data_IF_726425156918
#
_entry.id   IF_726425156918
#
_cell.length_a   1.000
_cell.length_b   1.000
_cell.length_c   1.000
_cell.angle_alpha   90.00
_cell.angle_beta   90.00
_cell.angle_gamma   90.00
#
_symmetry.space_group_name_H-M   'P 1'
#
loop_
_entity.id
_entity.type
_entity.pdbx_description
1 polymer ?
#
# COMPACT_ATOMS: atom_id res chain seq x y z
N UNK A 1 18.52 20.76 12.67
CA UNK A 1 17.86 21.14 13.86
C UNK A 1 17.37 19.50 14.62
N UNK A 2 17.75 19.69 15.40
CA UNK A 2 17.50 18.37 16.83
C UNK A 2 16.39 17.54 16.81
N UNK A 3 16.30 17.19 17.75
CA UNK A 3 14.64 15.97 17.94
C UNK A 3 13.77 17.36 18.35
N UNK A 4 12.64 17.06 17.93
CA UNK A 4 11.32 17.90 18.14
C UNK A 4 10.94 16.96 19.36
N UNK A 5 10.64 17.33 20.84
CA UNK A 5 10.07 17.00 21.75
C UNK A 5 8.76 17.66 22.37
N UNK A 6 7.73 16.92 23.20
CA UNK A 6 6.90 18.06 23.71
C UNK A 6 6.25 19.14 22.96
N UNK A 7 5.64 19.10 22.47
CA UNK A 7 4.47 19.78 21.24
C UNK A 7 5.07 20.98 20.78
N UNK A 8 6.67 20.80 20.69
CA UNK A 8 7.90 21.50 19.70
C UNK A 8 6.72 21.69 18.08
N UNK A 9 6.94 23.02 17.88
CA UNK A 9 6.73 23.26 16.50
C UNK A 9 7.82 23.58 15.44
N UNK A 10 8.12 22.78 14.27
CA UNK A 10 8.98 23.68 13.11
C UNK A 10 8.19 23.95 12.23
N UNK A 11 8.32 24.80 11.23
CA UNK A 11 7.14 25.62 10.26
C UNK A 11 7.63 24.62 9.23
N UNK A 12 7.06 25.48 8.05
CA UNK A 12 7.69 24.80 6.49
C UNK A 12 9.38 24.35 6.54
N UNK A 13 9.15 23.58 6.01
CA UNK A 13 11.19 22.65 5.98
C UNK A 13 11.48 23.43 4.66
N UNK A 14 12.17 23.81 3.90
CA UNK A 14 12.42 24.47 2.64
C UNK A 14 14.37 24.14 2.29
N UNK A 15 14.63 23.57 1.13
CA UNK A 15 15.63 23.79 0.42
C UNK A 15 16.94 22.92 1.39
N UNK A 16 16.94 21.33 1.44
CA UNK A 16 17.74 20.96 1.87
C UNK A 16 17.55 20.28 3.88
N UNK A 17 16.53 21.17 4.14
CA UNK A 17 16.95 21.98 5.86
C UNK A 17 16.04 20.40 6.52
N UNK A 18 17.11 20.24 7.41
CA UNK A 18 17.28 18.69 8.45
C UNK A 18 16.28 18.94 9.79
N UNK A 19 15.41 17.67 10.02
CA UNK A 19 14.95 17.86 11.40
C UNK A 19 14.92 16.77 12.17
N UNK A 20 15.78 16.45 13.04
CA UNK A 20 15.69 15.49 13.31
C UNK A 20 14.27 14.36 14.07
N UNK A 21 14.64 13.38 14.55
CA UNK A 21 13.43 12.47 15.31
C UNK A 21 12.36 13.73 15.41
N UNK A 22 11.03 12.92 15.57
CA UNK A 22 9.81 13.56 16.22
C UNK A 22 9.16 12.93 16.80
N UNK A 23 8.68 13.29 18.10
CA UNK A 23 8.19 12.61 19.63
C UNK A 23 6.74 13.07 20.02
N UNK A 24 6.36 12.89 20.36
CA UNK A 24 5.19 12.94 21.58
C UNK A 24 4.29 13.76 20.45
N UNK A 25 4.05 14.70 20.74
CA UNK A 25 3.29 15.49 19.95
C UNK A 25 3.44 16.63 19.41
N UNK A 26 5.48 16.42 18.86
CA UNK A 26 5.85 17.33 17.96
C UNK A 26 5.08 17.49 16.55
N UNK A 27 4.98 18.91 15.97
CA UNK A 27 4.84 19.15 14.89
C UNK A 27 5.70 19.52 13.81
N UNK A 28 5.76 19.13 12.36
CA UNK A 28 6.58 19.98 11.59
C UNK A 28 5.23 20.25 10.53
N UNK A 29 5.59 21.60 9.75
CA UNK A 29 4.78 21.95 8.66
C UNK A 29 4.78 21.26 7.32
N UNK A 30 5.13 21.60 6.39
CA UNK A 30 5.57 20.98 5.06
C UNK A 30 6.27 20.74 4.50
N UNK A 31 6.84 19.70 3.86
CA UNK A 31 8.02 20.07 3.32
C UNK A 31 8.72 19.95 1.70
N UNK A 32 9.26 20.85 1.77
CA UNK A 32 9.40 21.31 0.63
C UNK A 32 11.23 20.94 -0.34
N UNK A 33 11.46 20.79 -1.32
CA UNK A 33 12.78 21.08 -1.89
C UNK A 33 13.93 20.39 -1.24
N UNK A 34 13.70 18.81 -1.51
CA UNK A 34 14.77 17.95 -0.65
C UNK A 34 14.69 17.90 0.95
N UNK A 35 13.87 19.09 1.62
CA UNK A 35 13.70 18.89 3.00
C UNK A 35 13.79 17.47 3.57
N UNK A 36 14.41 17.24 4.83
CA UNK A 36 14.29 15.76 5.42
C UNK A 36 13.87 15.91 7.13
N UNK A 37 13.05 14.99 7.41
CA UNK A 37 12.59 14.86 8.77
C UNK A 37 13.06 13.46 8.78
N UNK A 38 13.52 13.14 9.94
CA UNK A 38 14.17 11.93 10.74
C UNK A 38 12.55 10.94 11.31
N UNK A 39 12.67 9.89 12.23
CA UNK A 39 11.53 8.85 12.32
C UNK A 39 10.38 9.97 13.34
N UNK A 40 9.36 9.74 13.06
CA UNK A 40 8.27 10.35 13.63
C UNK A 40 7.53 8.72 14.56
N UNK A 41 7.32 8.91 15.71
CA UNK A 41 7.23 8.30 17.20
C UNK A 41 5.58 8.80 17.61
N UNK A 42 5.49 8.01 18.21
CA UNK A 42 3.93 8.66 19.67
C UNK A 42 3.13 9.40 18.35
N UNK A 43 3.18 10.42 18.81
CA UNK A 43 1.24 11.28 18.16
C UNK A 43 1.74 12.36 17.47
N UNK A 44 3.74 11.54 17.07
CA UNK A 44 4.04 13.20 15.97
C UNK A 44 3.10 13.12 14.72
N UNK A 45 3.39 14.78 14.10
CA UNK A 45 2.94 15.04 12.97
C UNK A 45 3.86 15.69 12.34
N UNK A 46 3.84 15.43 10.78
CA UNK A 46 4.47 16.22 9.79
C UNK A 46 3.22 16.29 8.53
N UNK A 47 3.14 17.51 8.37
CA UNK A 47 2.72 18.28 7.07
C UNK A 47 2.35 17.38 5.92
N UNK A 48 2.22 18.19 4.58
CA UNK A 48 2.58 17.41 3.42
C UNK A 48 3.81 17.76 2.99
N UNK A 49 4.05 16.05 2.01
CA UNK A 49 5.73 16.16 1.27
C UNK A 49 5.89 16.59 0.32
N UNK A 50 6.54 17.43 -0.48
CA UNK A 50 6.38 17.88 -1.91
C UNK A 50 7.51 17.85 -2.28
N UNK A 51 8.27 17.59 -3.85
CA UNK A 51 9.24 17.23 -4.55
C UNK A 51 10.02 16.40 -3.99
N UNK A 52 11.51 16.31 -4.10
CA UNK A 52 12.14 15.35 -3.44
C UNK A 52 12.41 15.38 -1.64
N UNK A 53 10.97 16.06 -0.92
CA UNK A 53 10.91 15.57 0.34
C UNK A 53 11.18 14.22 1.11
N UNK A 54 11.56 14.17 1.98
CA UNK A 54 12.02 13.02 2.69
C UNK A 54 11.37 12.88 3.91
N UNK A 55 11.10 11.70 4.68
CA UNK A 55 10.46 11.68 6.14
C UNK A 55 11.11 10.44 6.07
N UNK A 56 11.58 9.67 7.65
CA UNK A 56 11.94 8.49 8.04
C UNK A 56 10.67 7.64 8.15
N UNK A 57 10.98 6.77 8.99
CA UNK A 57 9.78 5.73 9.45
C UNK A 57 8.66 6.08 10.53
N UNK A 58 7.58 5.91 9.83
CA UNK A 58 6.09 6.33 11.23
C UNK A 58 6.24 4.96 12.27
N UNK A 59 6.31 5.42 13.35
CA UNK A 59 5.70 4.66 14.26
C UNK A 59 4.68 4.66 15.10
N UNK A 60 3.88 4.20 16.20
CA UNK A 60 2.99 4.16 17.28
C UNK A 60 1.60 4.97 16.34
N UNK A 61 1.54 5.96 16.56
CA UNK A 61 0.39 6.97 15.82
C UNK A 61 0.79 7.99 15.64
N UNK A 62 1.79 7.87 14.67
CA UNK A 62 3.10 8.79 14.22
C UNK A 62 1.85 9.30 12.59
N UNK A 63 1.85 10.73 12.36
CA UNK A 63 1.05 11.12 10.86
C UNK A 63 1.84 11.99 10.11
N UNK A 64 1.92 11.47 8.54
CA UNK A 64 2.50 12.23 7.75
C UNK A 64 1.02 12.47 6.65
N UNK A 65 0.92 13.88 6.27
CA UNK A 65 0.33 14.52 5.21
C UNK A 65 -0.06 13.77 3.50
N UNK A 66 -0.32 14.68 2.96
CA UNK A 66 -0.24 13.80 1.30
C UNK A 66 1.19 13.86 0.79
N UNK A 67 1.76 13.03 0.05
CA UNK A 67 2.43 13.12 -0.55
C UNK A 67 2.70 13.48 -1.75
N UNK A 68 3.36 14.42 -2.62
CA UNK A 68 2.94 14.49 -3.97
C UNK A 68 4.55 14.39 -4.43
N UNK A 69 4.60 15.00 -5.97
CA UNK A 69 5.88 14.55 -6.53
C UNK A 69 6.81 13.63 -6.66
N UNK A 70 8.05 13.53 -5.92
CA UNK A 70 9.04 12.26 -5.57
C UNK A 70 8.58 12.13 -4.08
N UNK A 71 8.30 12.46 -2.97
CA UNK A 71 7.84 12.61 -1.87
C UNK A 71 8.65 11.02 -1.18
N UNK A 72 8.86 11.22 -0.41
CA UNK A 72 9.02 9.52 0.12
C UNK A 72 8.98 9.86 2.00
N UNK A 73 8.44 8.67 2.14
CA UNK A 73 8.09 8.51 3.58
C UNK A 73 8.74 6.70 3.81
N UNK A 74 9.11 6.53 4.75
CA UNK A 74 9.94 5.21 5.31
C UNK A 74 8.54 4.24 5.74
N UNK A 75 9.25 3.33 6.37
CA UNK A 75 7.81 1.77 6.38
C UNK A 75 7.46 2.83 7.51
N UNK A 76 6.14 2.10 7.62
CA UNK A 76 5.36 2.36 9.00
C UNK A 76 4.73 1.18 9.68
N UNK A 77 4.95 1.84 10.73
CA UNK A 77 4.68 0.54 11.88
C UNK A 77 3.13 0.75 13.22
N UNK A 78 3.01 0.24 13.56
CA UNK A 78 2.07 0.14 14.87
C UNK A 78 0.79 0.43 14.16
N UNK A 79 0.19 2.04 14.46
CA UNK A 79 -1.36 2.57 14.16
C UNK A 79 -0.61 3.73 13.11
N UNK A 80 0.64 3.91 12.61
CA UNK A 80 1.44 5.14 12.04
C UNK A 80 0.35 5.52 10.89
N UNK A 81 0.26 6.39 9.96
CA UNK A 81 -0.18 7.13 9.22
C UNK A 81 -0.04 7.86 8.02
N UNK A 82 0.12 7.59 6.52
CA UNK A 82 0.55 8.17 5.86
C UNK A 82 -0.59 8.55 4.92
N UNK A 83 -0.75 10.44 4.68
CA UNK A 83 -1.93 10.57 3.61
C UNK A 83 -1.80 9.90 2.32
N UNK A 84 -2.91 10.50 1.33
CA UNK A 84 -2.87 10.32 -0.12
C UNK A 84 -1.07 10.54 -0.58
N UNK A 85 -0.74 9.54 -1.57
CA UNK A 85 -0.13 9.27 -2.60
C UNK A 85 -0.12 9.86 -3.94
N UNK A 86 0.40 10.87 -4.86
CA UNK A 86 0.18 12.02 -5.76
C UNK A 86 0.98 11.65 -6.48
N UNK A 87 1.17 11.29 -7.84
CA UNK A 87 2.15 11.80 -9.00
C UNK A 87 3.08 10.85 -8.63
N UNK A 88 4.44 10.66 -8.47
CA UNK A 88 5.26 9.27 -8.00
C UNK A 88 6.02 9.61 -6.78
N UNK A 89 4.65 9.88 -6.06
CA UNK A 89 5.31 10.00 -4.38
C UNK A 89 5.54 8.23 -3.90
N UNK A 90 6.20 7.96 -2.83
CA UNK A 90 6.62 6.59 -2.31
C UNK A 90 6.55 6.51 -0.94
N UNK A 91 5.84 5.35 -0.65
CA UNK A 91 5.29 4.87 0.69
C UNK A 91 6.30 3.59 0.81
N UNK A 92 7.31 3.23 1.98
CA UNK A 92 7.82 1.85 2.45
C UNK A 92 6.74 1.37 2.63
N UNK A 93 7.44 0.06 3.28
CA UNK A 93 6.39 -0.86 3.83
C UNK A 93 5.71 -0.76 5.44
N UNK A 94 4.25 -1.74 4.88
CA UNK A 94 3.35 -1.52 6.32
C UNK A 94 2.86 -2.24 6.75
N UNK A 95 3.37 -2.47 8.34
CA UNK A 95 3.59 -3.10 9.32
C UNK A 95 2.31 -2.98 10.45
N UNK A 96 1.85 -4.00 11.05
CA UNK A 96 0.83 -4.07 12.25
C UNK A 96 -0.81 -3.38 11.71
N UNK A 97 -1.13 -2.27 12.26
CA UNK A 97 -2.24 -1.64 11.70
C UNK A 97 -1.74 -0.72 11.05
N UNK A 98 -1.04 0.31 9.98
CA UNK A 98 -0.57 1.12 9.65
C UNK A 98 -1.29 1.42 8.81
N UNK A 99 -1.40 2.42 8.50
CA UNK A 99 -2.62 2.87 7.25
C UNK A 99 -2.06 3.95 5.76
N UNK A 100 -2.08 3.79 4.76
CA UNK A 100 -1.97 5.01 4.11
C UNK A 100 -3.20 4.99 2.77
N UNK A 101 -3.42 6.27 2.57
CA UNK A 101 -4.43 6.88 2.02
C UNK A 101 -4.62 6.40 0.54
N UNK A 102 -5.24 6.86 0.01
CA UNK A 102 -5.45 6.28 -1.66
C UNK A 102 -3.89 6.57 -2.74
N UNK A 103 -3.66 6.04 -3.13
CA UNK A 103 -2.52 5.90 -4.72
C UNK A 103 -3.38 6.74 -6.18
N UNK A 104 -2.67 7.58 -6.32
CA UNK A 104 -3.55 8.19 -7.67
C UNK A 104 -1.90 8.36 -8.75
N UNK A 105 -2.51 8.54 -9.96
CA UNK A 105 -1.07 8.99 -10.78
C UNK A 105 -0.37 7.67 -11.21
N UNK A 106 1.38 7.53 -10.22
CA UNK A 106 2.73 6.51 -10.31
C UNK A 106 2.87 6.60 -9.36
N UNK A 107 2.15 6.67 -7.69
CA UNK A 107 2.20 6.64 -6.43
C UNK A 107 2.65 4.80 -6.26
N UNK A 108 3.62 4.74 -5.59
CA UNK A 108 3.81 3.16 -4.71
C UNK A 108 4.07 3.37 -2.85
N UNK A 109 3.41 1.99 -3.01
CA UNK A 109 3.70 1.41 -1.54
C UNK A 109 4.12 0.14 -1.83
N UNK A 110 4.84 -0.41 -0.50
CA UNK A 110 5.84 -1.07 -0.42
C UNK A 110 5.23 -2.59 0.09
N UNK A 111 5.36 -3.30 -0.09
CA UNK A 111 4.58 -4.73 1.14
C UNK A 111 3.83 -4.29 2.20
N UNK A 112 2.36 -5.00 2.37
CA UNK A 112 1.30 -4.50 3.82
C UNK A 112 1.68 -6.09 4.30
N UNK A 113 1.63 -5.93 5.61
CA UNK A 113 2.19 -7.38 6.83
C UNK A 113 0.74 -6.89 7.91
N UNK A 114 0.58 -7.77 8.28
CA UNK A 114 -0.25 -7.84 9.51
C UNK A 114 -1.87 -7.61 8.85
N UNK A 115 -2.16 -6.08 9.96
CA UNK A 115 -3.77 -5.59 9.38
C UNK A 115 -3.27 -4.22 8.39
N UNK A 116 -2.24 -4.06 7.96
CA UNK A 116 -2.10 -3.00 7.40
C UNK A 116 -2.96 -2.71 6.25
N UNK A 117 -3.60 -1.50 6.16
CA UNK A 117 -4.38 -0.93 4.97
C UNK A 117 -3.69 0.01 3.93
N UNK A 118 -4.22 0.03 2.67
CA UNK A 118 -4.24 0.84 1.92
C UNK A 118 -5.41 1.45 0.89
N UNK A 119 -5.79 2.72 1.13
CA UNK A 119 -6.79 2.98 0.34
C UNK A 119 -6.84 2.59 -1.45
N UNK A 120 -8.10 3.27 -2.04
CA UNK A 120 -8.08 3.24 -3.58
C UNK A 120 -6.80 3.05 -4.32
N UNK A 121 -6.91 2.09 -5.24
CA UNK A 121 -5.61 2.73 -5.71
C UNK A 121 -6.14 3.16 -7.47
N UNK A 122 -5.95 4.13 -8.11
CA UNK A 122 -5.71 4.77 -9.67
C UNK A 122 -5.05 4.43 -10.71
N UNK A 123 -5.05 5.07 -11.62
CA UNK A 123 -4.48 5.14 -12.56
C UNK A 123 -3.28 4.07 -12.64
N UNK A 124 -1.93 4.42 -12.66
CA UNK A 124 -0.55 3.57 -12.38
C UNK A 124 -0.14 3.24 -10.95
N UNK A 125 -0.85 3.42 -10.12
CA UNK A 125 -0.75 3.71 -8.93
C UNK A 125 -0.26 1.78 -8.14
N UNK A 126 0.74 1.80 -7.49
CA UNK A 126 1.45 0.19 -7.27
C UNK A 126 1.59 -0.09 -5.76
N UNK A 127 0.61 -1.41 -5.25
CA UNK A 127 1.02 -2.06 -4.44
C UNK A 127 1.90 -3.04 -4.32
N UNK A 128 2.59 -3.25 -3.63
CA UNK A 128 3.43 -4.46 -3.03
C UNK A 128 2.59 -6.05 -2.80
N UNK A 129 3.74 -6.75 -2.43
CA UNK A 129 2.87 -7.82 -2.16
C UNK A 129 2.23 -7.43 -0.70
N UNK A 130 0.94 -8.33 -0.62
CA UNK A 130 0.47 -8.33 0.64
C UNK A 130 0.01 -9.82 1.67
N UNK A 131 0.44 -9.71 2.99
CA UNK A 131 0.61 -10.69 3.64
C UNK A 131 -0.33 -10.59 5.02
N UNK A 132 -0.42 -11.80 5.04
CA UNK A 132 -1.47 -11.77 6.59
C UNK A 132 -3.01 -11.35 6.49
N UNK A 133 -3.46 -10.01 7.30
CA UNK A 133 -4.74 -9.76 7.13
C UNK A 133 -5.02 -8.63 6.32
N UNK A 134 -3.72 -8.51 5.50
CA UNK A 134 -3.17 -6.65 5.09
C UNK A 134 -4.98 -6.26 3.92
N UNK A 135 -5.02 -4.98 3.74
CA UNK A 135 -6.10 -4.65 2.96
C UNK A 135 -5.96 -3.50 1.75
N UNK A 136 -5.95 -3.79 0.85
CA UNK A 136 -6.19 -2.61 0.14
C UNK A 136 -7.87 -2.39 -0.54
N UNK A 137 -7.99 -1.07 -0.97
CA UNK A 137 -9.36 -0.58 -1.25
C UNK A 137 -9.45 -0.91 -3.14
N UNK A 138 -10.53 -0.56 -3.81
CA UNK A 138 -10.48 -0.51 -5.23
C UNK A 138 -9.60 -0.46 -5.48
N UNK A 139 -9.13 -1.30 -7.15
CA UNK A 139 -8.25 -1.10 -7.80
C UNK A 139 -8.79 -0.32 -8.92
N UNK A 140 -8.86 1.07 -9.86
CA UNK A 140 -8.99 1.80 -11.29
C UNK A 140 -8.07 1.85 -11.91
N UNK A 141 -8.35 2.12 -13.10
CA UNK A 141 -7.35 2.34 -14.16
C UNK A 141 -6.25 1.30 -14.52
N UNK A 142 -5.05 1.30 -14.59
CA UNK A 142 -4.20 0.17 -14.56
C UNK A 142 -3.52 0.27 -13.36
N UNK A 143 -3.87 0.60 -12.51
CA UNK A 143 -3.19 0.14 -10.80
C UNK A 143 -3.39 -1.38 -10.29
N UNK A 144 -2.08 -1.65 -9.91
CA UNK A 144 -1.37 -3.26 -9.63
C UNK A 144 -1.07 -3.22 -8.38
N UNK A 145 -1.63 -4.54 -7.81
CA UNK A 145 -1.26 -5.08 -6.60
C UNK A 145 -0.51 -6.36 -6.90
N UNK A 146 0.44 -6.50 -6.22
CA UNK A 146 1.74 -7.70 -6.27
C UNK A 146 0.82 -9.10 -5.85
N UNK A 147 1.61 -10.07 -5.05
CA UNK A 147 1.09 -10.99 -4.55
C UNK A 147 0.43 -11.36 -3.09
N UNK A 148 -0.81 -11.76 -2.96
CA UNK A 148 -1.28 -11.79 -2.13
C UNK A 148 -1.47 -12.75 -1.74
N UNK A 149 -1.02 -13.09 -0.42
CA UNK A 149 -0.84 -13.88 0.60
C UNK A 149 -1.97 -14.19 1.97
N UNK A 150 -1.96 -15.19 2.72
CA UNK A 150 -2.71 -15.41 3.63
C UNK A 150 -4.42 -14.96 3.31
N UNK A 151 -4.71 -14.23 4.32
CA UNK A 151 -6.05 -13.63 4.56
C UNK A 151 -5.74 -12.15 3.79
N UNK A 152 -5.39 -11.90 3.26
CA UNK A 152 -5.20 -10.59 2.12
C UNK A 152 -6.29 -9.84 1.69
N UNK A 153 -6.61 -8.89 1.63
CA UNK A 153 -8.22 -8.98 0.95
C UNK A 153 -7.64 -7.52 -0.26
N UNK A 154 -8.19 -7.23 -1.18
CA UNK A 154 -8.33 -6.24 -2.08
C UNK A 154 -9.59 -6.22 -2.56
N UNK A 155 -10.23 -4.70 -3.02
CA UNK A 155 -11.31 -4.34 -3.17
C UNK A 155 -12.08 -5.21 -4.25
N UNK A 156 -12.68 -3.79 -5.08
CA UNK A 156 -13.41 -3.75 -6.17
C UNK A 156 -11.68 -3.61 -7.72
N UNK A 157 -11.94 -4.55 -8.58
CA UNK A 157 -11.16 -3.95 -9.97
C UNK A 157 -11.72 -4.14 -10.56
N UNK A 158 -11.57 -2.60 -11.51
CA UNK A 158 -12.45 -2.25 -12.45
C UNK A 158 -10.91 -1.66 -13.30
N UNK A 159 -11.32 -1.57 -14.85
CA UNK A 159 -10.66 -1.17 -16.11
C UNK A 159 -9.71 -2.31 -16.19
N UNK A 160 -8.72 -1.58 -16.23
CA UNK A 160 -6.99 -2.89 -16.80
C UNK A 160 -6.16 -3.30 -14.89
N UNK A 161 -6.92 -2.78 -14.12
CA UNK A 161 -6.51 -3.01 -12.83
C UNK A 161 -6.40 -4.88 -12.56
N UNK A 162 -4.67 -4.93 -11.70
CA UNK A 162 -4.66 -6.75 -11.44
C UNK A 162 -4.19 -7.01 -9.80
N UNK A 163 -4.59 -7.59 -9.31
CA UNK A 163 -3.42 -8.19 -8.58
C UNK A 163 -3.44 -9.74 -8.63
N UNK A 164 -2.46 -10.52 -7.98
CA UNK A 164 -2.46 -11.72 -8.12
C UNK A 164 -2.49 -12.93 -6.61
N UNK A 165 -3.19 -13.60 -6.44
CA UNK A 165 -3.67 -13.92 -5.49
C UNK A 165 -3.11 -15.72 -5.46
N UNK A 166 -2.59 -16.13 -4.12
CA UNK A 166 -1.83 -17.38 -3.63
C UNK A 166 -3.14 -18.04 -2.95
N UNK A 167 -3.54 -19.12 -2.83
CA UNK A 167 -3.92 -19.52 -1.90
C UNK A 167 -3.40 -20.31 -0.64
N UNK A 168 -4.34 -20.87 0.39
CA UNK A 168 -5.56 -21.05 0.29
C UNK A 168 -6.69 -19.23 0.38
N UNK A 169 -7.52 -19.19 -0.52
CA UNK A 169 -7.72 -17.55 -0.34
C UNK A 169 -9.49 -17.49 -0.60
N UNK A 170 -10.39 -16.81 -0.17
CA UNK A 170 -11.55 -16.88 -0.25
C UNK A 170 -11.73 -15.25 -1.02
N UNK A 171 -11.94 -15.06 -2.20
CA UNK A 171 -12.11 -13.48 -3.03
C UNK A 171 -13.32 -13.42 -3.10
N UNK A 172 -13.96 -12.17 -3.28
CA UNK A 172 -14.99 -11.48 -3.30
C UNK A 172 -14.48 -10.66 -4.40
N UNK A 173 -14.29 -11.10 -5.72
CA UNK A 173 -13.91 -10.19 -6.72
C UNK A 173 -15.44 -10.28 -7.18
N UNK A 174 -15.73 -8.75 -7.63
CA UNK A 174 -16.70 -8.03 -8.55
C UNK A 174 -15.49 -6.90 -9.86
N UNK A 175 -16.00 -7.77 -10.56
CA UNK A 175 -14.90 -6.83 -11.84
C UNK A 175 -15.08 -7.36 -13.31
N UNK A 176 -14.33 -7.54 -14.41
CA UNK A 176 -14.67 -7.77 -16.06
C UNK A 176 -13.11 -7.87 -16.30
N UNK A 177 -12.17 -7.84 -15.41
CA UNK A 177 -10.72 -7.66 -15.92
C UNK A 177 -9.70 -8.10 -15.49
N UNK A 178 -8.94 -9.06 -15.58
CA UNK A 178 -7.16 -9.77 -15.66
C UNK A 178 -7.33 -9.74 -13.48
N UNK A 179 -7.74 -10.80 -13.01
CA UNK A 179 -7.25 -11.67 -11.80
C UNK A 179 -6.57 -12.85 -12.32
N UNK A 180 -5.13 -12.73 -11.98
CA UNK A 180 -4.26 -13.81 -12.16
C UNK A 180 -4.71 -15.07 -10.81
N UNK A 181 -4.63 -16.37 -10.85
CA UNK A 181 -4.54 -16.66 -9.59
C UNK A 181 -3.52 -17.87 -9.76
N UNK A 182 -2.75 -18.09 -8.83
CA UNK A 182 -1.23 -18.91 -9.14
C UNK A 182 -1.81 -19.59 -7.60
N UNK A 183 -2.44 -21.14 -8.39
CA UNK A 183 -2.37 -22.26 -7.45
C UNK A 183 -1.40 -23.28 -7.77
N UNK A 184 -0.40 -23.06 -6.24
CA UNK A 184 0.97 -24.05 -5.83
C UNK A 184 0.56 -25.40 -5.22
N UNK A 185 -0.95 -25.84 -5.64
CA UNK A 185 -1.03 -27.07 -4.43
C UNK A 185 -2.26 -27.88 -5.52
N UNK A 186 -2.15 -29.19 -5.48
CA UNK A 186 -3.03 -30.16 -6.51
C UNK A 186 -4.57 -30.44 -5.58
N UNK A 187 -4.63 -29.47 -4.94
CA UNK A 187 -6.37 -29.57 -4.57
C UNK A 187 -6.62 -28.20 -4.42
N UNK A 188 -6.42 -27.16 -5.13
CA UNK A 188 -7.26 -26.36 -4.54
C UNK A 188 -7.87 -25.22 -5.81
N UNK A 189 -9.55 -25.07 -4.94
CA UNK A 189 -10.52 -24.41 -6.06
C UNK A 189 -10.54 -23.13 -5.50
N UNK A 190 -10.52 -22.78 -6.78
CA UNK A 190 -10.45 -21.01 -7.35
C UNK A 190 -11.50 -20.33 -7.78
N UNK A 191 -12.67 -20.27 -6.66
CA UNK A 191 -13.82 -19.44 -7.02
C UNK A 191 -13.60 -17.99 -7.19
N UNK A 192 -13.53 -17.90 -8.36
CA UNK A 192 -13.72 -16.36 -9.54
C UNK A 192 -15.77 -16.29 -9.35
N UNK A 193 -15.71 -14.94 -9.04
CA UNK A 193 -17.09 -14.37 -8.56
C UNK A 193 -16.75 -13.63 -10.35
N UNK A 194 -17.63 -13.74 -10.92
CA UNK A 194 -17.88 -12.76 -12.54
C UNK A 194 -19.51 -12.79 -12.41
N UNK A 195 -19.74 -11.36 -12.48
CA UNK A 195 -21.33 -10.87 -12.75
C UNK A 195 -22.33 -11.54 -13.57
N UNK A 196 -21.47 -12.73 -15.11
CA UNK A 196 -21.95 -13.84 -15.47
C UNK A 196 -21.33 -15.36 -15.23
N UNK A 197 -21.68 -15.96 -14.41
CA UNK A 197 -21.40 -17.37 -14.12
C UNK A 197 -20.55 -17.99 -15.60
N UNK A 198 -19.27 -17.84 -15.74
CA UNK A 198 -18.50 -18.38 -16.51
C UNK A 198 -17.99 -19.93 -15.47
N UNK A 199 -18.30 -20.69 -15.85
CA UNK A 199 -17.81 -22.55 -15.24
C UNK A 199 -16.05 -22.56 -16.00
N UNK A 200 -15.45 -21.71 -15.25
CA UNK A 200 -13.67 -22.40 -15.55
C UNK A 200 -13.87 -23.82 -14.91
N UNK A 201 -14.28 -24.81 -15.68
CA UNK A 201 -14.16 -25.94 -15.39
C UNK A 201 -12.28 -26.71 -15.67
N UNK A 202 -11.69 -26.30 -14.50
CA UNK A 202 -10.22 -27.19 -14.60
C UNK A 202 -10.89 -28.67 -14.69
N UNK A 203 -10.80 -29.20 -15.54
CA UNK A 203 -11.16 -30.79 -15.81
C UNK A 203 -9.58 -31.66 -15.98
N UNK A 204 -8.90 -32.29 -14.77
CA UNK A 204 -7.95 -33.16 -14.82
C UNK A 204 -7.95 -34.03 -15.91
N UNK A 205 -6.85 -33.25 -17.04
CA UNK A 205 -6.66 -34.53 -18.30
C UNK A 205 -6.10 -35.63 -17.42
N UNK A 206 -6.72 -36.53 -16.76
CA UNK A 206 -6.15 -38.30 -17.11
C UNK A 206 -5.79 -38.38 -18.25
N UNK A 207 -4.37 -38.88 -18.56
CA UNK A 207 -3.55 -39.39 -19.98
C UNK A 207 -4.19 -40.91 -20.13
N UNK A 208 -5.46 -40.92 -20.32
CA UNK A 208 -5.58 -42.41 -20.74
C UNK A 208 -5.36 -42.54 -22.66
N UNK A 209 -4.23 -42.82 -22.66
CA UNK A 209 -4.30 -43.38 -24.42
C UNK A 209 -4.85 -44.55 -24.27
N UNK A 210 -5.96 -44.58 -25.22
CA UNK A 210 -6.65 -45.42 -25.84
C UNK A 210 -5.59 -45.86 -26.81
N UNK A 211 -5.09 -46.99 -26.73
CA UNK A 211 -4.73 -47.93 -28.08
C UNK A 211 -5.55 -48.59 -28.22
N UNK A 212 -5.50 -48.97 -29.86
CA UNK A 212 -6.52 -49.75 -30.60
C UNK A 212 -8.10 -48.45 -30.55
#
# INVERSE_FOLDING_TARGET
MGEIHDSGQVGKIHNSGRVGEIRNSGRVGEIRNSGQVGAIYDNGRVGSIYDNGRVGAIYDNGQVGAIYGTGRVGAIYGAGRAGEIHDSGQVGAIYGAGQVGEIRNSGQVGAIYDNGRVGSIYDNGQVGSIYDNGQVGAIYGTGRVGAIYGAGQVGEIRDMGTARFYCPFEAKLRGTHAVIIDSTGPTTRCIVGTSKLQTVKVERGTSKQKET
#
